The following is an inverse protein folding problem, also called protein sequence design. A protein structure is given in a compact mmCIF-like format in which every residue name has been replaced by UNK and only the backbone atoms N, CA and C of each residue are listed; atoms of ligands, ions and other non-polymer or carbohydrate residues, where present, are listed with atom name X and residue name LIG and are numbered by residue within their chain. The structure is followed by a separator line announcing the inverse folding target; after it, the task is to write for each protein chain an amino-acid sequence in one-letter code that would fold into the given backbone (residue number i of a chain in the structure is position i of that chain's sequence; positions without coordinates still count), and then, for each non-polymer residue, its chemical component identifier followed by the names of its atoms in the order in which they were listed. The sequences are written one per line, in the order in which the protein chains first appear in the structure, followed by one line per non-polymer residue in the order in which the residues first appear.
data_IF_731877031050
#
_entry.id   IF_731877031050
#
_cell.length_a   1.000
_cell.length_b   1.000
_cell.length_c   1.000
_cell.angle_alpha   90.00
_cell.angle_beta   90.00
_cell.angle_gamma   90.00
#
_symmetry.space_group_name_H-M   'P 1'
#
loop_
_entity.id
_entity.type
_entity.pdbx_description
1 polymer ?
#
# COMPACT_ATOMS: atom_id res chain seq x y z
N UNK A 1 5.72 7.50 -19.76
CA UNK A 1 4.43 6.93 -20.53
C UNK A 1 3.42 7.66 -20.84
N UNK A 2 2.24 7.68 -21.79
CA UNK A 2 1.28 8.17 -21.96
C UNK A 2 0.47 8.41 -21.25
N UNK A 3 -0.01 9.56 -20.76
CA UNK A 3 -1.11 10.13 -20.04
C UNK A 3 -2.59 9.37 -20.19
N UNK A 4 -2.37 9.59 -21.80
CA UNK A 4 -3.87 9.08 -22.32
C UNK A 4 -3.69 6.99 -22.17
N UNK A 5 -2.84 6.76 -21.76
CA UNK A 5 -2.93 5.14 -22.11
C UNK A 5 -3.96 4.48 -21.62
N UNK A 6 -4.71 3.32 -21.97
CA UNK A 6 -6.08 2.81 -21.33
C UNK A 6 -5.62 1.87 -20.42
N UNK A 7 -5.28 2.85 -18.75
CA UNK A 7 -4.92 2.04 -17.65
C UNK A 7 -6.13 2.12 -16.97
N UNK A 8 -6.09 0.90 -16.12
CA UNK A 8 -7.17 0.82 -14.85
C UNK A 8 -6.66 1.28 -13.60
N UNK A 9 -7.16 2.55 -13.28
CA UNK A 9 -7.05 3.35 -12.08
C UNK A 9 -7.62 3.06 -10.67
N UNK A 10 -7.33 2.38 -9.93
CA UNK A 10 -7.98 2.58 -8.42
C UNK A 10 -8.45 3.54 -7.69
N UNK A 11 -9.53 3.22 -7.24
CA UNK A 11 -9.88 5.04 -6.06
C UNK A 11 -10.05 3.98 -5.22
N UNK A 12 -9.69 4.92 -3.80
CA UNK A 12 -9.66 3.78 -2.28
C UNK A 12 -10.30 4.95 -1.38
N UNK A 13 -11.07 5.11 -0.63
CA UNK A 13 -11.26 6.03 0.22
C UNK A 13 -10.21 6.00 1.35
N UNK A 14 -9.73 6.62 2.08
CA UNK A 14 -8.44 6.58 3.03
C UNK A 14 -8.09 7.60 3.26
N UNK A 15 -7.64 8.29 5.02
CA UNK A 15 -7.01 9.56 4.76
C UNK A 15 -5.25 9.69 4.13
N UNK A 16 -5.69 10.09 3.68
CA UNK A 16 -4.30 10.35 2.58
C UNK A 16 -3.57 11.24 2.69
N UNK A 17 -4.10 12.54 4.05
CA UNK A 17 -2.69 12.95 4.41
C UNK A 17 -1.52 12.32 5.54
N UNK A 18 -2.61 11.74 5.95
CA UNK A 18 -1.66 10.69 7.03
C UNK A 18 -0.86 9.46 6.64
N UNK A 19 -1.27 8.95 5.33
CA UNK A 19 -0.62 8.10 4.66
C UNK A 19 0.80 9.12 3.79
N UNK A 20 0.52 10.15 3.76
CA UNK A 20 1.85 10.68 3.37
C UNK A 20 2.65 11.47 3.90
N UNK A 21 2.32 11.63 4.81
CA UNK A 21 3.13 12.10 6.01
C UNK A 21 4.04 10.76 6.90
N UNK A 22 3.38 9.75 6.80
CA UNK A 22 4.26 8.37 7.68
C UNK A 22 4.63 8.00 6.15
N UNK A 23 4.56 8.08 5.37
CA UNK A 23 5.16 6.97 3.81
C UNK A 23 6.53 7.32 4.29
N UNK A 24 7.31 6.18 4.52
CA UNK A 24 8.76 5.97 4.19
C UNK A 24 9.22 6.03 2.63
N UNK A 25 9.12 7.06 1.63
CA UNK A 25 9.93 7.54 0.39
C UNK A 25 11.60 6.24 0.09
N UNK A 26 12.24 6.41 0.87
CA UNK A 26 13.27 6.12 1.03
C UNK A 26 13.40 4.61 0.92
N UNK A 27 12.53 3.57 1.76
CA UNK A 27 12.22 2.85 1.82
C UNK A 27 11.48 1.95 0.92
N UNK A 28 10.65 2.64 0.57
CA UNK A 28 9.40 1.96 -0.80
C UNK A 28 9.40 1.99 -1.55
N UNK A 29 9.35 3.37 -2.39
CA UNK A 29 9.36 4.32 -3.34
C UNK A 29 8.25 4.76 -3.78
N UNK A 30 8.17 4.08 -5.18
CA UNK A 30 6.63 4.46 -5.36
C UNK A 30 5.39 3.43 -6.17
N UNK A 31 6.15 2.01 -6.21
CA UNK A 31 5.37 1.05 -6.89
C UNK A 31 4.96 0.42 -5.87
N UNK A 32 3.59 -0.09 -6.14
CA UNK A 32 2.86 -1.09 -5.05
C UNK A 32 2.23 -1.95 -5.55
N UNK A 33 1.77 -2.72 -4.82
CA UNK A 33 0.80 -4.11 -5.27
C UNK A 33 -0.49 -3.88 -4.44
N UNK A 34 -1.53 -3.57 -5.22
CA UNK A 34 -2.53 -3.64 -4.38
C UNK A 34 -3.41 -4.85 -4.22
N UNK A 35 -3.97 -5.47 -3.09
CA UNK A 35 -4.92 -6.25 -3.08
C UNK A 35 -7.08 -6.13 -2.68
N UNK A 36 -7.47 -6.62 -3.71
CA UNK A 36 -8.93 -6.04 -3.64
C UNK A 36 -9.61 -7.10 -2.59
N UNK A 37 -10.13 -6.84 -1.15
CA UNK A 37 -10.96 -7.67 -0.67
C UNK A 37 -10.66 -7.13 0.86
N UNK A 38 -11.12 -8.60 1.51
CA UNK A 38 -10.56 -8.07 2.96
C UNK A 38 -9.42 -9.26 3.39
N UNK A 39 -8.02 -9.13 3.32
CA UNK A 39 -7.06 -9.37 3.28
C UNK A 39 -5.82 -9.40 4.57
N UNK A 40 -6.33 -7.97 4.96
CA UNK A 40 -5.35 -7.08 5.80
C UNK A 40 -4.96 -8.26 6.80
N UNK A 41 -5.65 -9.23 8.11
CA UNK A 41 -5.41 -9.73 8.93
C UNK A 41 -4.08 -11.19 8.14
N UNK A 42 -4.58 -11.62 7.22
CA UNK A 42 -4.01 -13.02 6.47
C UNK A 42 -2.08 -12.12 6.26
N UNK A 43 -2.45 -10.81 5.47
CA UNK A 43 -1.13 -10.73 4.76
C UNK A 43 -0.19 -10.21 6.16
N UNK A 44 -0.66 -9.38 6.75
CA UNK A 44 0.40 -9.20 8.13
C UNK A 44 0.59 -10.32 8.78
N UNK A 45 0.17 -11.63 9.29
CA UNK A 45 0.09 -12.65 9.52
C UNK A 45 1.06 -13.20 8.89
N UNK A 46 0.96 -13.27 7.84
CA UNK A 46 1.92 -13.67 6.70
C UNK A 46 3.40 -13.03 6.57
N UNK A 47 3.58 -11.84 6.56
CA UNK A 47 4.91 -11.07 6.80
C UNK A 47 5.37 -11.23 8.19
N UNK A 48 4.49 -11.57 9.43
CA UNK A 48 5.04 -12.03 10.27
C UNK A 48 5.64 -13.32 10.58
N UNK A 49 5.17 -14.40 9.85
CA UNK A 49 5.67 -15.35 9.55
C UNK A 49 6.91 -15.49 8.77
N UNK A 50 6.82 -14.47 8.11
CA UNK A 50 8.08 -14.36 6.88
C UNK A 50 9.31 -13.43 7.94
N UNK A 51 9.14 -13.31 9.06
CA UNK A 51 9.98 -12.63 9.93
C UNK A 51 10.10 -11.06 9.60
N UNK A 52 8.96 -10.47 8.53
CA UNK A 52 9.15 -9.05 8.44
C UNK A 52 8.67 -8.54 9.42
N UNK A 53 8.74 -6.97 9.24
CA UNK A 53 8.23 -5.68 10.08
C UNK A 53 7.17 -5.44 9.10
N UNK A 54 5.67 -5.29 9.93
CA UNK A 54 5.17 -4.31 9.39
C UNK A 54 4.64 -3.38 10.11
N UNK A 55 4.90 -2.05 8.79
CA UNK A 55 4.42 -1.07 8.78
C UNK A 55 3.12 -0.11 8.39
N UNK A 56 2.05 0.44 8.96
CA UNK A 56 1.11 1.02 8.79
C UNK A 56 1.27 2.52 8.44
N UNK A 57 1.04 2.51 7.39
CA UNK A 57 0.79 4.71 6.71
C UNK A 57 0.01 5.23 7.22
N UNK A 58 -1.16 4.02 7.67
CA UNK A 58 -2.94 5.10 7.76
C UNK A 58 -2.74 4.83 9.08
N UNK A 59 -1.71 4.27 10.13
CA UNK A 59 -2.00 4.83 11.43
C UNK A 59 -1.13 5.60 12.14
#
# INVERSE_FOLDING_TARGET
MDEKGCVSKTLVECDVEKIMENYDWDAFGWHRVTFIGDWKEDFINGAKILGLKVVEDDK
#
